data_IF_230114866362
#
_entry.id   IF_230114866362
#
_cell.length_a   1.000
_cell.length_b   1.000
_cell.length_c   1.000
_cell.angle_alpha   90.00
_cell.angle_beta   90.00
_cell.angle_gamma   90.00
#
_symmetry.space_group_name_H-M   'P 1'
#
loop_
_entity.id
_entity.type
_entity.pdbx_description
1 polymer ?
#
# COMPACT_ATOMS: atom_id res chain seq x y z
N UNK A 1 -5.98 12.16 32.47
CA UNK A 1 -6.08 11.82 31.51
C UNK A 1 -4.57 11.61 31.24
N UNK A 2 -4.04 10.49 30.68
CA UNK A 2 -2.42 10.29 30.13
C UNK A 2 -2.61 10.88 28.71
N UNK A 3 -1.51 12.57 28.50
CA UNK A 3 -1.28 12.66 27.25
C UNK A 3 -0.33 11.49 26.75
N UNK A 4 -1.23 10.83 25.38
CA UNK A 4 -0.24 10.37 25.08
C UNK A 4 0.30 10.94 23.86
N UNK A 5 1.25 11.66 24.47
CA UNK A 5 2.53 12.69 23.79
C UNK A 5 3.26 11.50 22.42
N UNK A 6 3.41 11.80 21.29
CA UNK A 6 3.69 11.13 20.34
C UNK A 6 5.36 11.41 20.19
N UNK A 7 6.25 11.30 20.24
CA UNK A 7 7.81 12.00 20.33
C UNK A 7 8.07 11.96 18.84
N UNK A 8 7.99 13.29 18.17
CA UNK A 8 8.47 13.21 16.74
C UNK A 8 9.87 13.40 16.97
N UNK A 9 10.32 13.65 18.47
CA UNK A 9 12.13 13.56 18.32
C UNK A 9 12.58 11.98 17.75
N UNK A 10 11.60 11.01 17.38
CA UNK A 10 11.97 9.90 16.78
C UNK A 10 12.00 9.89 16.00
N UNK A 11 11.59 11.22 14.41
CA UNK A 11 12.00 11.64 13.46
C UNK A 11 12.72 12.75 13.22
N UNK A 12 13.99 12.93 13.07
CA UNK A 12 14.86 14.26 12.94
C UNK A 12 14.08 14.86 11.63
N UNK A 13 13.36 15.81 11.61
CA UNK A 13 12.32 16.46 10.54
C UNK A 13 12.81 18.27 10.85
N UNK A 14 13.20 18.44 9.87
CA UNK A 14 13.96 20.22 9.70
C UNK A 14 12.52 20.89 8.76
N UNK A 15 12.68 22.26 9.27
CA UNK A 15 12.32 22.78 8.61
C UNK A 15 13.04 23.72 7.75
N UNK A 16 12.95 23.76 6.42
CA UNK A 16 13.68 24.62 5.90
C UNK A 16 13.32 25.70 4.68
N UNK A 17 13.38 26.85 5.61
CA UNK A 17 13.35 27.98 4.98
C UNK A 17 14.37 28.63 4.21
N UNK A 18 14.16 29.39 3.16
CA UNK A 18 14.72 30.43 1.97
C UNK A 18 15.40 31.80 3.13
N UNK A 19 16.52 32.13 3.31
CA UNK A 19 17.52 33.45 3.76
C UNK A 19 16.87 34.80 4.19
N UNK A 20 16.09 34.69 2.79
CA UNK A 20 15.31 36.12 2.02
C UNK A 20 13.69 35.74 2.83
N UNK A 21 13.32 35.07 3.86
CA UNK A 21 11.94 35.46 4.24
C UNK A 21 11.55 34.90 5.95
N UNK A 22 12.58 34.41 6.48
CA UNK A 22 12.55 33.84 7.70
C UNK A 22 13.18 34.27 8.88
N UNK A 23 12.99 34.97 9.84
CA UNK A 23 14.02 35.11 11.38
C UNK A 23 13.12 33.81 12.12
N UNK A 24 11.91 33.65 12.21
CA UNK A 24 11.16 32.83 13.77
C UNK A 24 10.54 31.75 12.81
N UNK A 25 10.27 30.49 13.23
CA UNK A 25 9.01 29.68 12.67
C UNK A 25 7.86 29.86 13.98
N UNK A 26 6.93 29.16 13.97
CA UNK A 26 5.62 29.32 14.69
C UNK A 26 5.31 27.68 14.25
N UNK A 27 4.99 26.97 15.22
CA UNK A 27 4.27 25.46 14.79
C UNK A 27 2.64 25.22 15.34
N UNK A 28 2.38 26.26 16.30
CA UNK A 28 1.16 26.35 17.39
C UNK A 28 0.56 27.55 16.74
N UNK A 29 0.38 27.91 15.26
CA UNK A 29 -0.73 28.87 14.74
C UNK A 29 0.23 30.47 15.55
N UNK A 30 1.00 30.47 16.03
CA UNK A 30 1.56 32.04 16.54
C UNK A 30 1.45 31.94 18.32
N UNK A 31 1.37 31.01 19.20
CA UNK A 31 1.65 30.94 20.16
C UNK A 31 2.84 30.91 20.80
N UNK A 32 4.06 30.30 19.86
CA UNK A 32 5.02 30.14 19.95
C UNK A 32 6.52 30.31 18.71
N UNK A 33 7.40 30.98 19.07
CA UNK A 33 7.90 31.61 17.94
C UNK A 33 9.32 30.76 18.29
N UNK A 34 10.05 30.15 17.40
CA UNK A 34 11.04 29.72 17.33
C UNK A 34 12.44 30.31 16.77
N UNK A 35 13.21 30.67 16.93
CA UNK A 35 14.51 30.79 16.20
C UNK A 35 15.59 29.77 15.52
N UNK A 36 15.76 29.64 14.03
CA UNK A 36 16.71 28.75 13.49
C UNK A 36 17.73 28.05 14.45
N UNK A 37 17.68 26.63 14.22
CA UNK A 37 18.85 25.82 15.07
C UNK A 37 20.18 25.94 14.46
N UNK A 38 19.84 26.63 12.63
CA UNK A 38 21.15 26.69 11.99
C UNK A 38 20.86 27.57 10.89
N UNK A 39 21.49 28.41 10.41
CA UNK A 39 21.31 29.42 9.05
C UNK A 39 22.55 29.21 8.35
N UNK A 40 22.48 28.73 7.37
CA UNK A 40 23.43 29.02 6.34
C UNK A 40 23.51 30.20 5.10
N UNK A 41 23.93 30.39 4.25
CA UNK A 41 24.42 31.27 3.38
C UNK A 41 22.87 31.72 2.37
N UNK A 42 22.31 30.13 2.62
CA UNK A 42 20.89 30.47 1.25
C UNK A 42 19.47 30.12 2.73
N UNK A 43 19.19 29.25 3.31
CA UNK A 43 18.63 28.69 4.15
C UNK A 43 18.52 28.87 5.92
N UNK A 44 17.49 29.21 6.42
CA UNK A 44 17.59 29.07 7.66
C UNK A 44 16.90 27.70 8.10
N UNK A 45 17.03 26.89 9.18
CA UNK A 45 16.89 25.83 9.58
C UNK A 45 16.37 25.86 10.65
N UNK A 46 15.13 25.26 10.86
CA UNK A 46 14.22 25.00 12.12
C UNK A 46 13.95 23.50 12.57
N UNK A 47 14.40 22.98 13.52
CA UNK A 47 14.04 21.83 14.23
C UNK A 47 13.02 21.69 14.59
N UNK A 48 11.86 20.70 13.87
CA UNK A 48 9.95 20.53 14.33
C UNK A 48 10.04 19.88 16.00
N UNK A 49 9.47 20.67 16.35
CA UNK A 49 9.05 20.36 17.92
C UNK A 49 8.54 18.76 18.02
N UNK A 50 8.55 18.22 19.27
CA UNK A 50 7.69 16.90 19.44
C UNK A 50 6.15 16.88 19.09
N UNK A 51 5.36 17.70 19.22
CA UNK A 51 3.95 18.04 19.19
C UNK A 51 3.70 18.69 17.94
N UNK A 52 4.59 18.71 16.85
CA UNK A 52 3.74 19.51 15.87
C UNK A 52 2.87 18.85 15.18
N UNK A 53 1.99 18.72 14.63
CA UNK A 53 1.45 17.95 14.16
C UNK A 53 1.31 18.18 12.31
N UNK A 54 2.01 17.37 11.50
CA UNK A 54 2.27 17.69 10.07
C UNK A 54 0.89 17.63 9.55
N UNK A 55 -0.16 16.98 10.02
CA UNK A 55 -1.62 17.14 9.27
C UNK A 55 -2.90 18.20 9.01
N UNK A 56 -2.01 19.03 8.47
CA UNK A 56 -3.06 20.25 8.02
C UNK A 56 -2.09 21.77 8.67
N UNK A 57 -1.80 21.20 9.56
CA UNK A 57 -0.85 22.91 10.15
C UNK A 57 0.43 22.94 8.94
N UNK A 58 -0.30 24.36 8.88
CA UNK A 58 1.00 25.13 8.14
C UNK A 58 1.56 26.14 9.23
N UNK A 59 3.17 25.83 8.89
CA UNK A 59 3.99 26.49 10.12
C UNK A 59 3.42 28.37 9.89
N UNK A 60 3.91 28.83 10.55
CA UNK A 60 3.42 30.70 10.53
C UNK A 60 4.80 31.03 10.28
N UNK A 61 5.81 31.47 9.12
CA UNK A 61 7.07 32.62 9.44
C UNK A 61 6.75 33.65 9.59
N UNK A 62 7.74 34.07 10.47
CA UNK A 62 8.00 35.77 10.45
C UNK A 62 9.29 35.87 9.44
N UNK A 63 8.99 36.75 8.41
CA UNK A 63 10.16 37.81 7.77
C UNK A 63 10.82 38.72 8.43
N UNK A 64 12.01 39.57 7.95
CA UNK A 64 12.39 40.16 8.23
C UNK A 64 11.62 41.71 8.67
N UNK A 65 10.63 41.81 8.14
CA UNK A 65 10.11 43.04 8.56
C UNK A 65 9.09 42.56 9.10
N UNK A 66 9.20 41.44 9.95
CA UNK A 66 8.03 40.64 10.78
C UNK A 66 6.79 40.72 10.42
N UNK A 67 6.78 40.29 8.49
CA UNK A 67 5.01 39.91 8.28
C UNK A 67 5.32 38.48 8.58
N UNK A 68 4.08 37.86 9.00
CA UNK A 68 4.01 36.50 8.89
C UNK A 68 3.06 36.10 7.51
N UNK A 69 3.79 34.83 7.36
CA UNK A 69 3.30 34.27 6.11
C UNK A 69 3.00 32.43 6.15
N UNK A 70 2.14 32.24 5.76
CA UNK A 70 1.76 31.08 5.68
C UNK A 70 2.70 30.09 5.20
N UNK A 71 3.43 29.04 5.43
CA UNK A 71 4.18 27.93 4.87
C UNK A 71 3.57 26.69 4.95
N UNK A 72 3.81 25.87 3.90
CA UNK A 72 3.86 24.05 3.74
C UNK A 72 4.74 23.74 4.87
N UNK A 73 3.75 22.57 5.52
CA UNK A 73 4.86 22.21 6.80
C UNK A 73 5.92 21.78 6.20
N UNK A 74 7.32 21.73 7.11
CA UNK A 74 8.39 21.32 7.12
C UNK A 74 8.28 19.44 6.06
N UNK A 75 8.61 19.38 5.30
CA UNK A 75 9.01 17.84 4.09
C UNK A 75 10.52 17.82 3.93
N UNK A 76 11.70 18.08 4.01
CA UNK A 76 13.01 17.99 3.75
C UNK A 76 13.12 17.03 4.50
N UNK A 77 13.24 15.29 3.86
CA UNK A 77 14.01 14.58 5.02
C UNK A 77 15.30 14.25 4.02
N UNK A 78 16.49 14.07 5.20
CA UNK A 78 17.66 13.69 4.30
C UNK A 78 17.73 12.58 3.48
N UNK A 79 18.14 12.87 2.30
CA UNK A 79 18.03 12.29 1.10
C UNK A 79 19.27 11.00 1.37
N UNK A 80 20.05 11.55 2.27
CA UNK A 80 21.42 9.76 2.48
C UNK A 80 20.43 8.78 3.29
N UNK A 81 19.33 9.27 4.20
CA UNK A 81 18.61 8.59 4.75
C UNK A 81 17.37 7.81 3.93
N UNK A 82 17.08 8.22 2.92
CA UNK A 82 16.24 7.86 1.85
C UNK A 82 16.87 6.34 1.66
N UNK A 83 18.04 6.49 1.70
CA UNK A 83 18.76 5.16 1.21
C UNK A 83 19.18 4.17 2.09
N UNK A 84 18.73 4.42 3.64
CA UNK A 84 19.10 4.17 4.18
C UNK A 84 17.95 2.74 4.76
N UNK A 85 18.32 1.42 4.46
CA UNK A 85 17.84 0.04 4.70
C UNK A 85 17.47 0.05 6.30
N UNK A 86 18.31 0.50 7.11
CA UNK A 86 18.44 0.56 8.75
C UNK A 86 17.24 1.25 9.11
N UNK A 87 17.65 2.66 8.46
CA UNK A 87 16.80 3.20 9.39
C UNK A 87 15.32 3.39 8.85
N UNK A 88 15.07 2.77 7.52
CA UNK A 88 13.59 2.78 6.51
C UNK A 88 13.11 1.63 7.50
N UNK A 89 13.64 0.79 7.37
CA UNK A 89 13.02 -0.35 8.52
C UNK A 89 12.59 -0.26 9.87
N UNK A 90 13.90 0.26 10.83
CA UNK A 90 13.22 0.76 12.03
C UNK A 90 12.18 2.11 12.17
N UNK A 91 12.15 2.92 11.00
CA UNK A 91 11.13 4.01 11.40
C UNK A 91 10.01 3.72 10.09
N UNK A 92 10.02 2.87 9.47
CA UNK A 92 8.69 2.82 8.70
C UNK A 92 8.21 1.51 8.07
N UNK A 93 9.18 1.02 7.82
CA UNK A 93 8.88 -0.84 7.73
C UNK A 93 8.35 -1.65 8.55
N UNK A 94 8.76 -1.03 9.67
CA UNK A 94 8.31 -2.06 11.27
C UNK A 94 7.71 -2.05 11.90
N UNK A 95 6.43 -0.61 11.14
CA UNK A 95 5.48 -0.20 11.71
C UNK A 95 4.62 -0.49 12.55
N UNK A 96 4.44 -1.87 12.39
CA UNK A 96 2.59 -2.55 13.03
C UNK A 96 3.25 -2.51 14.79
N UNK A 97 4.31 -2.18 15.03
CA UNK A 97 4.64 -2.09 16.67
C UNK A 97 4.85 -0.49 17.50
N UNK A 98 5.12 0.15 16.65
CA UNK A 98 5.78 1.23 17.24
C UNK A 98 4.63 2.77 17.46
N UNK A 99 3.82 2.57 16.31
CA UNK A 99 3.03 4.08 16.22
C UNK A 99 1.68 3.91 16.61
N UNK A 100 1.16 4.68 17.81
CA UNK A 100 0.02 5.04 18.36
C UNK A 100 -1.15 5.47 17.62
N UNK A 101 -0.43 6.67 16.85
CA UNK A 101 -1.52 7.82 16.43
C UNK A 101 -0.71 7.67 14.59
N UNK A 102 -2.15 7.07 14.09
CA UNK A 102 -2.30 6.51 12.65
C UNK A 102 -2.29 7.69 11.56
N UNK A 103 -2.31 9.05 12.18
CA UNK A 103 -2.57 10.43 11.20
C UNK A 103 -1.79 10.71 11.07
N UNK A 104 -0.75 10.69 12.37
CA UNK A 104 0.33 11.73 12.11
C UNK A 104 1.17 11.27 11.24
N UNK A 105 1.53 9.47 11.77
CA UNK A 105 2.46 8.44 10.68
C UNK A 105 1.74 8.56 9.38
N UNK A 106 0.33 9.04 8.24
CA UNK A 106 -0.05 9.08 7.56
C UNK A 106 1.23 10.28 6.75
N UNK A 107 0.41 11.45 7.35
CA UNK A 107 1.48 12.75 7.46
C UNK A 107 3.26 13.05 7.24
N UNK A 108 3.89 11.94 8.03
CA UNK A 108 4.80 11.49 7.70
C UNK A 108 5.53 11.00 6.72
N UNK A 109 4.62 9.94 6.20
CA UNK A 109 4.75 9.11 5.39
C UNK A 109 4.31 9.98 3.74
N UNK A 110 3.38 10.92 3.61
CA UNK A 110 3.25 11.30 2.57
C UNK A 110 4.25 12.26 2.67
N UNK A 111 5.03 13.30 3.63
CA UNK A 111 5.98 14.31 3.23
C UNK A 111 7.63 13.19 3.18
N UNK A 112 7.63 12.53 3.35
CA UNK A 112 8.79 11.21 3.22
C UNK A 112 8.40 10.94 1.65
N UNK A 113 7.55 10.29 0.63
CA UNK A 113 7.40 10.55 -0.48
C UNK A 113 7.34 11.66 -1.06
N UNK A 114 7.37 12.99 -0.96
CA UNK A 114 7.45 14.17 -1.61
C UNK A 114 8.95 14.65 -1.60
N UNK A 115 9.99 14.40 -0.61
CA UNK A 115 11.36 14.63 -0.21
C UNK A 115 12.20 13.50 -0.63
N UNK A 116 11.60 12.48 -0.50
CA UNK A 116 12.87 10.64 -1.01
C UNK A 116 13.14 11.21 -2.68
N UNK A 117 14.29 10.62 -2.76
CA UNK A 117 14.94 10.66 -3.73
C UNK A 117 14.30 9.01 -4.41
N UNK A 118 13.77 9.30 -5.72
CA UNK A 118 12.27 8.61 -6.64
C UNK A 118 13.19 7.15 -6.90
N UNK A 119 14.36 7.75 -7.23
CA UNK A 119 15.84 6.34 -7.75
C UNK A 119 16.16 5.72 -6.67
N UNK A 120 15.55 5.67 -5.23
CA UNK A 120 15.91 4.97 -4.25
C UNK A 120 14.41 3.94 -4.67
N UNK A 121 15.52 2.53 -4.08
CA UNK A 121 14.94 1.08 -3.95
C UNK A 121 13.89 0.94 -2.99
N UNK A 122 13.53 2.17 -2.13
CA UNK A 122 13.10 2.06 -1.34
C UNK A 122 11.62 2.71 -1.37
N UNK A 123 12.22 3.56 -2.33
CA UNK A 123 10.60 5.26 -2.64
C UNK A 123 9.21 4.07 -2.63
N UNK A 124 9.02 2.62 -3.25
CA UNK A 124 8.13 1.86 -3.47
C UNK A 124 7.41 1.26 -2.29
N UNK A 125 8.72 1.12 -1.30
CA UNK A 125 7.94 0.44 0.39
C UNK A 125 7.11 1.75 1.12
N UNK A 126 7.55 3.20 0.89
CA UNK A 126 7.17 4.04 1.20
C UNK A 126 5.83 4.55 0.56
N UNK A 127 5.51 4.08 -0.42
CA UNK A 127 4.23 3.90 -1.24
C UNK A 127 3.34 3.03 -1.08
N UNK A 128 3.85 1.75 -0.57
CA UNK A 128 3.30 0.89 0.05
C UNK A 128 2.63 1.09 1.10
N UNK A 129 3.47 1.72 2.54
CA UNK A 129 2.81 2.05 3.49
C UNK A 129 1.65 3.04 3.61
N UNK A 130 2.36 4.11 2.65
CA UNK A 130 1.34 5.16 2.21
C UNK A 130 0.01 4.85 2.34
N UNK A 131 0.08 3.75 1.04
CA UNK A 131 -1.24 3.49 0.46
C UNK A 131 -2.21 2.71 1.41
N UNK A 132 -1.76 1.69 2.56
CA UNK A 132 -2.53 1.06 3.38
C UNK A 132 -2.89 2.41 4.30
N UNK A 133 -2.41 3.47 4.77
CA UNK A 133 -2.87 4.38 5.51
C UNK A 133 -3.72 5.71 4.76
N UNK A 134 -3.62 5.42 3.54
CA UNK A 134 -4.71 6.20 2.85
C UNK A 134 -5.74 5.16 3.26
N UNK A 135 -5.42 4.32 2.98
CA UNK A 135 -6.99 3.05 3.35
C UNK A 135 -7.69 3.09 4.27
N UNK A 136 -7.17 3.43 5.36
CA UNK A 136 -7.78 3.86 7.16
C UNK A 136 -8.64 5.21 6.74
N UNK A 137 -8.32 6.06 6.07
CA UNK A 137 -9.79 6.90 5.41
C UNK A 137 -9.68 7.58 4.12
N UNK A 138 -9.88 6.51 3.11
CA UNK A 138 -9.94 7.08 1.39
C UNK A 138 -10.95 8.05 0.95
N UNK A 139 -11.75 8.25 2.30
CA UNK A 139 -12.76 9.74 1.38
C UNK A 139 -11.88 11.11 2.14
N UNK A 140 -11.14 10.83 3.04
CA UNK A 140 -10.36 12.06 3.22
C UNK A 140 -9.23 12.23 2.93
N UNK A 141 -8.67 11.46 2.91
CA UNK A 141 -7.18 11.03 1.88
C UNK A 141 -7.20 11.10 0.53
N UNK A 142 -8.59 11.26 -0.31
CA UNK A 142 -8.78 11.15 -1.86
C UNK A 142 -7.60 11.55 -2.40
N UNK A 143 -7.00 13.01 -2.41
CA UNK A 143 -6.27 13.62 -3.02
C UNK A 143 -5.16 13.25 -3.02
N UNK A 144 -4.24 11.98 -1.63
CA UNK A 144 -3.19 11.31 -1.83
C UNK A 144 -3.37 10.23 -2.36
N UNK A 145 -4.30 9.46 -1.95
CA UNK A 145 -5.27 8.83 -2.32
C UNK A 145 -4.68 8.62 -4.34
N UNK A 146 -5.81 9.41 -4.55
CA UNK A 146 -5.26 9.26 -6.29
C UNK A 146 -3.91 9.88 -6.88
N UNK A 147 -3.06 10.62 -6.09
CA UNK A 147 -2.03 10.75 -6.26
C UNK A 147 -0.83 10.08 -6.41
N UNK A 148 -1.17 8.75 -5.56
CA UNK A 148 -0.35 7.59 -5.25
C UNK A 148 -0.52 6.35 -6.92
N UNK A 149 -2.03 6.94 -7.16
CA UNK A 149 -2.60 5.68 -8.18
C UNK A 149 -1.86 6.42 -9.27
N UNK A 150 -1.93 7.64 -9.97
CA UNK A 150 -1.13 8.50 -10.69
C UNK A 150 0.79 7.74 -10.77
N UNK A 151 1.23 8.34 -9.53
CA UNK A 151 2.56 7.91 -9.29
C UNK A 151 2.98 6.32 -9.73
N UNK A 152 1.75 5.40 -9.06
CA UNK A 152 2.27 4.38 -9.61
C UNK A 152 1.89 3.67 -11.20
N UNK A 153 1.20 4.18 -11.80
CA UNK A 153 0.86 4.31 -13.39
C UNK A 153 2.00 4.83 -13.88
N UNK A 154 2.29 6.29 -13.70
CA UNK A 154 3.92 6.68 -14.40
C UNK A 154 4.97 5.79 -14.37
N UNK A 155 4.92 5.04 -13.07
CA UNK A 155 6.15 3.95 -12.81
C UNK A 155 6.53 2.87 -13.61
N UNK A 156 4.92 2.17 -14.19
CA UNK A 156 4.86 1.18 -15.05
C UNK A 156 5.11 1.68 -16.04
N UNK A 157 4.67 2.83 -16.68
CA UNK A 157 5.40 3.13 -18.13
C UNK A 157 6.52 3.44 -18.32
N UNK A 158 7.18 3.63 -17.24
CA UNK A 158 8.97 3.85 -17.43
C UNK A 158 9.51 2.73 -16.77
N UNK A 159 9.61 2.13 -16.50
CA UNK A 159 10.05 0.65 -16.00
C UNK A 159 10.78 0.09 -16.93
N UNK A 160 11.66 -0.03 -16.33
CA UNK A 160 12.91 -0.62 -17.41
C UNK A 160 12.88 -1.96 -17.34
N UNK A 161 13.20 -2.36 -18.85
CA UNK A 161 13.04 -3.70 -19.66
C UNK A 161 14.16 -4.37 -18.73
N UNK A 162 15.22 -4.60 -18.05
CA UNK A 162 15.60 -5.05 -17.11
C UNK A 162 14.95 -5.59 -16.16
N UNK A 163 15.19 -6.98 -15.61
CA UNK A 163 14.83 -7.36 -14.61
C UNK A 163 14.85 -6.48 -12.96
N UNK A 164 13.90 -6.52 -12.54
CA UNK A 164 14.29 -5.38 -11.25
C UNK A 164 15.09 -6.06 -10.02
N UNK A 165 15.97 -5.95 -9.39
CA UNK A 165 16.64 -6.22 -8.21
C UNK A 165 15.41 -6.75 -7.44
N UNK A 166 15.88 -7.52 -6.53
CA UNK A 166 15.43 -8.37 -5.18
C UNK A 166 14.07 -7.30 -4.24
N UNK A 167 15.04 -6.16 -4.02
CA UNK A 167 14.34 -5.52 -2.75
C UNK A 167 13.35 -4.31 -4.12
N UNK A 168 13.50 -3.89 -5.18
CA UNK A 168 12.65 -3.24 -5.86
C UNK A 168 11.49 -4.14 -6.41
N UNK A 169 11.99 -4.97 -6.48
CA UNK A 169 10.67 -6.29 -6.99
C UNK A 169 9.59 -6.01 -5.75
N UNK A 170 10.16 -6.24 -4.57
CA UNK A 170 9.31 -6.79 -3.81
C UNK A 170 8.24 -5.40 -3.07
N UNK A 171 9.27 -4.04 -3.31
CA UNK A 171 8.06 -3.42 -2.96
C UNK A 171 6.99 -2.11 -4.42
N UNK A 172 7.68 -3.22 -5.36
CA UNK A 172 6.79 -3.13 -6.80
C UNK A 172 5.71 -3.94 -6.50
N UNK A 173 5.47 -4.98 -5.99
CA UNK A 173 4.81 -6.19 -5.56
C UNK A 173 3.90 -5.55 -4.97
N UNK A 174 4.51 -5.21 -3.67
CA UNK A 174 3.63 -4.77 -2.23
C UNK A 174 2.62 -3.25 -2.72
N UNK A 175 3.47 -2.27 -3.14
CA UNK A 175 3.22 -0.92 -3.46
C UNK A 175 1.78 -1.14 -4.52
N UNK A 176 1.84 -2.05 -5.79
CA UNK A 176 1.22 -2.33 -6.67
C UNK A 176 0.05 -2.65 -5.78
N UNK A 177 0.16 -4.00 -5.17
CA UNK A 177 -1.45 -4.41 -4.55
C UNK A 177 -1.77 -3.79 -3.71
N UNK A 178 -1.23 -2.82 -2.51
CA UNK A 178 -1.68 -1.97 -1.89
C UNK A 178 -3.12 -0.70 -2.79
N UNK A 179 -2.24 -0.57 -3.92
CA UNK A 179 -3.14 0.76 -5.01
C UNK A 179 -4.29 0.19 -5.54
N UNK A 180 -4.38 -1.34 -6.17
CA UNK A 180 -5.16 -1.56 -6.95
C UNK A 180 -6.60 -1.19 -6.21
N UNK A 181 -6.83 -1.53 -5.15
CA UNK A 181 -8.15 -1.51 -4.77
C UNK A 181 -8.50 0.18 -4.50
N UNK A 182 -7.38 0.78 -4.06
CA UNK A 182 -7.36 2.15 -3.71
C UNK A 182 -8.02 2.79 -5.21
N UNK A 183 -7.44 2.43 -6.39
CA UNK A 183 -7.47 2.86 -7.53
C UNK A 183 -9.11 2.13 -8.14
N UNK A 184 -9.70 1.65 -7.71
CA UNK A 184 -11.03 1.07 -8.05
C UNK A 184 -11.80 1.78 -7.28
N UNK A 185 -11.59 2.49 -5.73
CA UNK A 185 -12.51 3.18 -4.80
C UNK A 185 -12.73 4.40 -5.44
N UNK A 186 -11.29 5.33 -6.38
CA UNK A 186 -11.55 6.63 -6.74
C UNK A 186 -12.14 6.31 -8.39
N UNK A 187 -12.57 5.29 -8.79
CA UNK A 187 -13.23 5.17 -10.21
C UNK A 187 -11.71 5.04 -11.08
N UNK A 188 -10.67 5.12 -10.92
CA UNK A 188 -9.49 4.69 -11.66
C UNK A 188 -9.21 3.33 -12.34
N UNK A 189 -10.26 2.86 -12.56
CA UNK A 189 -10.58 1.39 -12.68
C UNK A 189 -9.38 0.47 -14.06
N UNK A 190 -9.50 1.65 -15.13
CA UNK A 190 -8.11 1.37 -16.31
C UNK A 190 -6.32 1.22 -15.51
N UNK A 191 -6.57 2.33 -14.29
CA UNK A 191 -5.07 2.29 -13.35
C UNK A 191 -5.33 1.20 -12.71
N UNK A 192 -6.19 0.65 -12.31
CA UNK A 192 -6.02 -0.38 -10.97
C UNK A 192 -6.20 -2.04 -12.21
N UNK A 193 -6.67 -2.18 -13.38
CA UNK A 193 -6.44 -2.89 -14.73
C UNK A 193 -4.83 -2.66 -14.91
N UNK A 194 -4.17 -1.83 -15.35
CA UNK A 194 -3.00 -2.21 -15.49
C UNK A 194 -1.88 -2.39 -14.67
N UNK A 195 -2.22 -1.88 -12.94
CA UNK A 195 -1.57 -2.29 -12.10
C UNK A 195 -1.45 -3.36 -11.41
N UNK A 196 -2.86 -3.86 -12.03
CA UNK A 196 -2.97 -5.71 -11.56
C UNK A 196 -2.17 -6.62 -12.71
N UNK A 197 -2.56 -6.27 -14.19
CA UNK A 197 -1.63 -6.92 -15.24
C UNK A 197 -0.47 -6.80 -15.24
N UNK A 198 0.32 -5.53 -14.93
CA UNK A 198 1.92 -5.36 -14.45
C UNK A 198 2.47 -6.21 -13.62
N UNK A 199 1.67 -6.49 -12.50
CA UNK A 199 2.06 -7.64 -11.66
C UNK A 199 2.03 -8.90 -11.96
N UNK A 200 0.68 -9.04 -12.22
CA UNK A 200 0.55 -10.36 -13.44
C UNK A 200 2.05 -10.99 -14.38
N UNK A 201 2.26 -9.68 -15.13
CA UNK A 201 3.13 -9.97 -16.00
C UNK A 201 4.60 -10.21 -15.24
N UNK A 202 4.60 -10.04 -13.77
CA UNK A 202 5.99 -10.24 -13.19
C UNK A 202 6.11 -11.43 -12.35
N UNK A 203 4.97 -12.34 -12.41
CA UNK A 203 4.38 -13.47 -11.37
C UNK A 203 5.54 -14.53 -11.23
N UNK A 204 6.80 -15.23 -12.62
CA UNK A 204 7.55 -15.72 -12.40
C UNK A 204 8.98 -15.29 -11.32
N UNK A 205 9.12 -13.83 -11.82
CA UNK A 205 10.05 -13.29 -11.15
C UNK A 205 9.78 -12.75 -10.11
N UNK A 206 8.78 -12.69 -9.26
CA UNK A 206 8.13 -12.36 -8.18
C UNK A 206 8.35 -13.71 -6.86
N UNK A 207 7.67 -14.69 -7.69
CA UNK A 207 7.89 -15.90 -6.81
C UNK A 207 9.44 -16.50 -7.09
N UNK A 208 10.41 -16.37 -7.87
CA UNK A 208 11.76 -16.66 -7.57
C UNK A 208 12.75 -15.53 -6.66
N UNK A 209 12.07 -15.02 -5.98
CA UNK A 209 12.81 -13.83 -5.58
C UNK A 209 12.19 -13.68 -3.66
N UNK A 210 11.04 -15.13 -3.54
CA UNK A 210 11.12 -15.63 -2.13
C UNK A 210 10.26 -14.52 -1.47
N UNK A 211 9.64 -13.82 -2.58
CA UNK A 211 9.08 -12.49 -2.17
C UNK A 211 7.34 -12.37 -1.82
N UNK A 212 7.40 -12.22 -0.61
CA UNK A 212 5.57 -11.60 -0.33
C UNK A 212 4.80 -12.38 -1.27
N UNK A 213 4.57 -13.76 -1.65
CA UNK A 213 3.34 -14.53 -2.70
C UNK A 213 1.93 -13.75 -2.36
N UNK A 214 1.76 -14.00 -1.04
CA UNK A 214 0.25 -13.68 -0.81
C UNK A 214 0.48 -12.30 -1.35
N UNK A 215 0.87 -11.28 -1.87
CA UNK A 215 0.57 -9.88 -2.70
C UNK A 215 0.68 -9.67 -3.95
N UNK A 216 1.58 -11.11 -4.39
CA UNK A 216 1.47 -10.99 -5.81
C UNK A 216 0.42 -11.53 -6.26
N UNK A 217 -0.11 -13.27 -5.81
CA UNK A 217 -1.33 -13.57 -5.75
C UNK A 217 -2.91 -12.83 -5.79
N UNK A 218 -2.13 -11.69 -4.78
CA UNK A 218 -3.45 -10.73 -4.55
C UNK A 218 -3.94 -10.28 -5.51
N UNK A 219 -2.72 -9.66 -6.06
CA UNK A 219 -3.35 -9.06 -7.89
C UNK A 219 -3.58 -9.62 -8.68
N UNK A 220 -3.05 -11.00 -8.74
CA UNK A 220 -3.61 -11.97 -9.71
C UNK A 220 -4.56 -12.23 -9.78
N UNK A 221 -5.39 -12.44 -9.02
CA UNK A 221 -6.52 -12.61 -8.62
C UNK A 221 -7.73 -11.35 -9.28
N UNK A 222 -6.56 -10.66 -8.59
CA UNK A 222 -7.55 -9.24 -9.27
C UNK A 222 -7.97 -9.01 -10.34
N UNK A 223 -6.66 -9.63 -11.08
CA UNK A 223 -6.38 -9.39 -12.45
C UNK A 223 -7.78 -10.44 -13.47
N UNK A 224 -7.30 -11.42 -12.73
CA UNK A 224 -8.43 -12.48 -13.25
C UNK A 224 -9.77 -11.81 -13.26
N UNK A 225 -10.34 -11.44 -11.94
CA UNK A 225 -11.66 -10.78 -11.93
C UNK A 225 -11.90 -9.54 -12.98
N UNK A 226 -10.95 -8.94 -13.33
CA UNK A 226 -11.25 -7.84 -14.31
C UNK A 226 -11.83 -8.50 -15.98
N UNK A 227 -10.32 -9.36 -16.01
CA UNK A 227 -10.97 -10.12 -17.36
C UNK A 227 -12.25 -10.74 -17.06
N UNK A 228 -12.94 -11.55 -16.31
CA UNK A 228 -13.92 -11.86 -16.20
C UNK A 228 -15.19 -10.99 -16.75
N UNK A 229 -15.36 -9.73 -15.54
CA UNK A 229 -15.82 -8.75 -15.96
C UNK A 229 -16.51 -8.22 -17.27
N UNK A 230 -14.93 -8.27 -17.81
CA UNK A 230 -15.24 -8.00 -19.74
C UNK A 230 -15.31 -9.40 -20.38
N UNK A 231 -15.76 -10.55 -19.98
CA UNK A 231 -16.46 -12.01 -21.24
C UNK A 231 -14.85 -12.24 -21.20
N UNK A 232 -13.90 -12.01 -20.52
CA UNK A 232 -12.89 -12.82 -20.82
C UNK A 232 -12.57 -14.22 -20.41
N UNK A 233 -13.86 -14.72 -20.73
CA UNK A 233 -13.25 -16.26 -19.80
C UNK A 233 -12.59 -16.84 -19.81
N UNK A 234 -12.03 -17.18 -20.35
CA UNK A 234 -10.54 -18.09 -21.18
C UNK A 234 -9.38 -17.45 -20.38
N UNK A 235 -8.98 -16.45 -20.57
CA UNK A 235 -7.74 -15.44 -19.88
C UNK A 235 -8.51 -15.71 -18.81
N UNK A 236 -9.14 -15.48 -18.12
CA UNK A 236 -9.33 -15.04 -16.96
C UNK A 236 -9.43 -16.36 -15.79
N UNK A 237 -10.15 -17.78 -16.26
CA UNK A 237 -9.69 -19.22 -15.81
C UNK A 237 -8.34 -19.53 -16.18
N UNK A 238 -7.38 -19.18 -16.94
CA UNK A 238 -5.78 -19.36 -16.86
C UNK A 238 -5.14 -18.42 -15.99
N UNK A 239 -5.71 -17.42 -16.08
CA UNK A 239 -5.08 -16.49 -14.45
C UNK A 239 -5.80 -17.34 -13.52
N UNK A 240 -6.61 -17.39 -12.85
CA UNK A 240 -7.01 -17.92 -11.55
C UNK A 240 -6.47 -19.53 -11.58
N UNK A 241 -6.17 -19.71 -12.50
CA UNK A 241 -4.91 -21.53 -12.41
C UNK A 241 -3.61 -21.17 -12.17
N UNK A 242 -3.37 -20.04 -13.14
CA UNK A 242 -1.86 -19.67 -12.44
C UNK A 242 -1.34 -19.15 -11.19
N UNK A 243 -2.93 -18.13 -10.42
CA UNK A 243 -2.61 -17.79 -9.10
C UNK A 243 -3.27 -19.13 -8.10
N UNK A 244 -3.45 -19.64 -8.34
CA UNK A 244 -3.57 -20.81 -7.49
C UNK A 244 -2.13 -21.65 -7.19
N UNK A 245 -1.46 -21.90 -8.58
CA UNK A 245 -0.15 -22.49 -8.81
C UNK A 245 0.60 -22.02 -7.80
N UNK A 246 0.88 -20.68 -8.09
CA UNK A 246 1.71 -19.81 -7.18
C UNK A 246 1.55 -19.84 -5.64
N UNK A 247 0.54 -19.68 -5.51
CA UNK A 247 0.04 -20.15 -3.74
C UNK A 247 0.76 -21.57 -3.48
N UNK A 248 -0.14 -22.61 -4.42
CA UNK A 248 0.56 -23.57 -4.25
C UNK A 248 2.33 -23.69 -3.59
N UNK A 249 2.90 -23.18 -4.67
CA UNK A 249 4.19 -22.92 -4.86
C UNK A 249 4.77 -22.26 -3.70
N UNK A 250 3.91 -20.73 -3.24
CA UNK A 250 4.71 -20.30 -1.98
C UNK A 250 4.32 -21.39 -1.18
N UNK A 251 3.39 -21.76 -1.20
CA UNK A 251 3.40 -22.86 0.35
C UNK A 251 4.35 -23.66 0.76
N UNK A 252 4.66 -24.57 -0.59
CA UNK A 252 5.54 -25.34 -0.19
C UNK A 252 7.07 -24.90 -0.17
N UNK A 253 7.32 -23.61 -0.55
CA UNK A 253 8.85 -22.78 -0.30
C UNK A 253 8.18 -22.00 1.01
N UNK A 254 7.47 -21.92 1.98
CA UNK A 254 7.42 -21.54 3.30
C UNK A 254 7.48 -22.37 4.13
N UNK A 255 7.04 -23.81 3.77
CA UNK A 255 6.80 -24.94 5.01
C UNK A 255 7.96 -26.11 4.51
N UNK A 256 9.12 -25.00 3.87
CA UNK A 256 10.70 -25.99 3.45
C UNK A 256 10.81 -26.06 5.40
N UNK A 257 11.71 -27.10 5.29
CA UNK A 257 12.92 -27.61 6.73
C UNK A 257 13.54 -26.18 6.73
N UNK A 258 13.92 -26.02 5.40
CA UNK A 258 15.44 -24.78 5.43
C UNK A 258 14.65 -22.81 5.65
N UNK A 259 13.20 -23.02 5.79
CA UNK A 259 12.99 -21.72 6.39
C UNK A 259 12.74 -22.23 8.07
N UNK A 260 13.63 -21.16 8.30
CA UNK A 260 14.19 -21.00 9.72
C UNK A 260 12.95 -19.82 10.61
N UNK A 261 11.92 -19.52 9.76
CA UNK A 261 11.18 -18.03 10.09
C UNK A 261 10.02 -18.24 9.67
N UNK A 262 9.80 -19.50 9.42
CA UNK A 262 8.26 -20.41 9.40
C UNK A 262 6.84 -19.49 10.11
N UNK A 263 7.37 -19.42 11.80
CA UNK A 263 6.28 -19.04 12.38
C UNK A 263 5.72 -17.30 12.26
N UNK A 264 6.68 -16.31 11.43
CA UNK A 264 6.51 -15.31 11.52
C UNK A 264 5.86 -15.08 10.03
N UNK A 265 5.81 -16.24 9.32
CA UNK A 265 4.90 -15.93 8.17
C UNK A 265 3.37 -16.75 7.96
N UNK A 266 3.18 -17.59 9.65
CA UNK A 266 2.20 -18.12 9.35
C UNK A 266 0.83 -17.96 8.67
N UNK A 267 0.73 -16.02 9.30
CA UNK A 267 -0.40 -15.40 8.59
C UNK A 267 -0.28 -15.34 6.82
N UNK A 268 0.71 -15.02 6.42
CA UNK A 268 1.30 -15.44 5.13
C UNK A 268 0.88 -16.59 4.16
N UNK A 269 0.90 -17.65 5.02
CA UNK A 269 0.11 -19.13 4.78
C UNK A 269 -1.22 -19.17 4.64
N UNK A 270 -1.97 -18.65 5.70
CA UNK A 270 -3.48 -18.59 5.75
C UNK A 270 -3.98 -17.72 4.80
N UNK A 271 -2.88 -16.55 4.14
CA UNK A 271 -3.66 -15.70 3.20
C UNK A 271 -3.30 -16.26 1.81
N UNK A 272 -2.15 -17.46 1.36
CA UNK A 272 -2.40 -18.37 0.52
C UNK A 272 -3.36 -19.13 -0.09
N UNK A 273 -3.60 -19.73 1.27
CA UNK A 273 -4.49 -20.92 1.06
C UNK A 273 -5.78 -20.24 0.84
N UNK A 274 -6.57 -19.22 1.79
CA UNK A 274 -7.43 -18.69 1.05
C UNK A 274 -7.51 -18.04 -0.42
N UNK A 275 -6.61 -17.14 -1.00
CA UNK A 275 -6.39 -16.79 -2.17
C UNK A 275 -6.67 -17.80 -3.40
N UNK A 276 -5.54 -19.02 -3.22
CA UNK A 276 -5.46 -20.25 -3.77
C UNK A 276 -7.11 -20.77 -3.74
N UNK A 277 -7.53 -21.23 -2.66
CA UNK A 277 -8.94 -21.49 -2.76
C UNK A 277 -10.19 -21.19 -3.55
N UNK A 278 -9.82 -19.26 -3.21
CA UNK A 278 -11.02 -18.89 -4.31
C UNK A 278 -10.25 -18.74 -6.13
N UNK A 279 -8.97 -18.47 -5.60
CA UNK A 279 -8.48 -19.05 -7.52
C UNK A 279 -9.23 -20.28 -8.40
N UNK A 280 -8.78 -21.45 -6.94
CA UNK A 280 -9.15 -22.69 -7.64
C UNK A 280 -10.54 -22.79 -8.07
N UNK A 281 -11.70 -21.90 -7.16
CA UNK A 281 -12.99 -22.33 -7.69
C UNK A 281 -13.70 -21.29 -8.38
N UNK A 282 -13.01 -20.61 -8.60
CA UNK A 282 -13.51 -19.72 -9.77
C UNK A 282 -12.75 -19.96 -11.36
N UNK A 283 -11.78 -20.69 -11.36
CA UNK A 283 -11.13 -21.62 -12.50
C UNK A 283 -11.75 -22.50 -12.86
N UNK A 284 -12.28 -23.66 -11.79
CA UNK A 284 -13.46 -24.61 -12.00
C UNK A 284 -14.62 -24.59 -12.54
N UNK A 285 -15.02 -23.36 -11.95
CA UNK A 285 -16.50 -22.56 -12.56
C UNK A 285 -16.41 -22.33 -14.20
N UNK A 286 -15.02 -21.59 -14.38
CA UNK A 286 -15.22 -21.18 -15.83
C UNK A 286 -14.63 -22.73 -17.13
N UNK A 287 -13.51 -23.26 -16.49
CA UNK A 287 -13.46 -24.25 -17.30
C UNK A 287 -14.59 -25.68 -17.19
N UNK A 288 -15.54 -25.27 -16.20
CA UNK A 288 -16.73 -26.39 -16.74
C UNK A 288 -16.55 -27.74 -15.97
N UNK A 289 -15.54 -27.73 -15.12
CA UNK A 289 -14.83 -29.14 -14.41
C UNK A 289 -16.00 -29.36 -13.50
N UNK A 290 -16.73 -30.83 -13.12
CA UNK A 290 -17.29 -31.29 -12.34
C UNK A 290 -16.62 -32.07 -11.23
N UNK A 291 -16.68 -31.56 -9.91
CA UNK A 291 -16.60 -32.01 -8.64
C UNK A 291 -17.31 -32.80 -7.72
N UNK A 292 -16.46 -33.78 -7.43
CA UNK A 292 -16.92 -35.00 -5.95
C UNK A 292 -16.96 -33.82 -5.14
N UNK A 293 -18.44 -33.87 -4.32
CA UNK A 293 -18.43 -33.85 -3.45
C UNK A 293 -17.23 -34.33 -2.20
N UNK A 294 -17.14 -33.33 -0.89
CA UNK A 294 -16.07 -33.01 -0.25
C UNK A 294 -14.73 -32.40 -0.59
N UNK A 295 -15.35 -32.00 -1.85
CA UNK A 295 -13.93 -31.23 -2.83
C UNK A 295 -13.79 -29.66 -2.03
N UNK A 296 -12.01 -29.45 -1.86
CA UNK A 296 -12.17 -27.42 -1.46
C UNK A 296 -12.77 -27.10 -2.66
N UNK A 297 -12.93 -27.47 -3.32
CA UNK A 297 -14.14 -26.41 -4.84
C UNK A 297 -15.28 -26.18 -4.03
N UNK A 298 -16.18 -26.88 -2.47
CA UNK A 298 -16.96 -26.70 -2.27
C UNK A 298 -17.30 -25.92 -1.59
N UNK A 299 -16.10 -25.05 -0.98
CA UNK A 299 -16.15 -23.44 -0.46
C UNK A 299 -16.76 -22.64 -1.22
N UNK A 300 -17.69 -21.71 -0.92
CA UNK A 300 -17.83 -20.46 -1.25
C UNK A 300 -16.09 -19.67 -1.54
N UNK A 301 -16.52 -18.83 -3.15
CA UNK A 301 -15.52 -18.07 -3.08
C UNK A 301 -16.09 -16.72 -2.50
N UNK A 302 -14.72 -16.44 -0.93
CA UNK A 302 -15.02 -15.89 -0.29
C UNK A 302 -14.09 -14.74 -0.33
N UNK A 303 -14.69 -13.47 -0.88
CA UNK A 303 -12.97 -12.55 -1.45
C UNK A 303 -13.88 -11.35 0.02
N UNK A 304 -14.91 -12.16 0.59
CA UNK A 304 -15.08 -11.18 1.90
C UNK A 304 -14.07 -11.17 3.43
N UNK A 305 -13.44 -12.17 3.25
CA UNK A 305 -12.42 -12.46 4.21
C UNK A 305 -11.15 -11.92 3.74
N UNK A 306 -10.78 -12.75 2.68
CA UNK A 306 -9.71 -12.04 1.66
C UNK A 306 -9.60 -10.35 1.56
N UNK A 307 -10.66 -9.31 1.01
CA UNK A 307 -10.82 -8.02 1.26
C UNK A 307 -10.70 -7.97 2.71
N UNK A 308 -11.48 -8.33 3.65
CA UNK A 308 -11.63 -8.39 5.12
C UNK A 308 -9.86 -7.86 5.57
N UNK A 309 -8.91 -8.19 5.12
CA UNK A 309 -7.51 -8.05 5.75
C UNK A 309 -7.17 -6.94 5.20
N UNK A 310 -7.06 -6.83 3.99
CA UNK A 310 -6.71 -5.50 3.21
C UNK A 310 -7.50 -4.09 3.40
N UNK A 311 -8.96 -4.63 3.46
CA UNK A 311 -9.79 -3.66 3.86
C UNK A 311 -9.82 -3.44 5.38
N UNK A 312 -9.02 -4.14 6.55
CA UNK A 312 -9.04 -4.43 7.37
C UNK A 312 -8.91 -3.18 8.31
N UNK A 313 -8.34 -1.81 7.78
CA UNK A 313 -8.28 -0.37 7.91
C UNK A 313 -10.04 0.50 6.97
N UNK A 314 -10.63 0.30 5.79
CA UNK A 314 -11.79 0.63 5.70
C UNK A 314 -12.79 0.26 6.63
N UNK A 315 -12.65 -1.31 6.68
CA UNK A 315 -13.85 -2.15 7.66
C UNK A 315 -14.00 -1.72 8.81
N UNK A 316 -13.55 -0.79 9.49
CA UNK A 316 -13.86 -0.68 11.19
C UNK A 316 -14.77 0.14 11.08
N UNK A 317 -14.89 1.44 10.20
CA UNK A 317 -16.05 2.81 9.75
C UNK A 317 -16.64 2.91 9.47
N UNK A 318 -17.42 1.83 8.26
CA UNK A 318 -18.91 2.12 7.55
C UNK A 318 -19.23 0.62 6.78
N UNK A 319 -20.15 0.19 7.51
CA UNK A 319 -21.18 -0.97 6.68
C UNK A 319 -21.62 -0.67 5.21
N UNK A 320 -21.99 0.43 5.02
CA UNK A 320 -21.95 1.19 3.85
C UNK A 320 -20.84 0.98 2.70
N UNK A 321 -20.58 -0.02 2.15
CA UNK A 321 -19.44 -0.23 1.08
C UNK A 321 -19.66 0.52 0.18
N UNK A 322 -18.65 1.66 -0.46
CA UNK A 322 -18.97 2.30 -1.42
C UNK A 322 -19.24 1.60 -3.10
N UNK A 323 -20.50 1.48 -3.51
CA UNK A 323 -21.10 0.79 -3.96
C UNK A 323 -19.54 0.39 -5.71
N UNK A 324 -18.52 1.30 -5.61
CA UNK A 324 -17.54 0.92 -6.48
C UNK A 324 -16.95 -0.29 -6.71
N UNK A 325 -16.41 -1.02 -5.09
CA UNK A 325 -16.38 -2.44 -4.85
C UNK A 325 -17.21 -2.95 -5.13
N UNK A 326 -18.34 -3.00 -4.74
CA UNK A 326 -19.80 -3.96 -5.27
C UNK A 326 -19.32 -4.86 -6.25
N UNK A 327 -18.77 -3.77 -7.48
CA UNK A 327 -18.30 -4.88 -8.76
C UNK A 327 -17.40 -6.38 -9.03
N UNK A 328 -16.60 -5.94 -7.34
CA UNK A 328 -15.57 -7.26 -7.75
C UNK A 328 -16.80 -8.62 -6.77
N UNK A 329 -17.98 -7.68 -5.63
CA UNK A 329 -18.49 -8.55 -4.92
C UNK A 329 -19.63 -9.20 -6.07
N UNK A 330 -20.08 -8.37 -7.11
CA UNK A 330 -21.13 -9.05 -7.77
C UNK A 330 -20.63 -10.24 -8.93
N UNK A 331 -19.62 -9.86 -8.93
CA UNK A 331 -18.55 -10.92 -9.91
C UNK A 331 -18.21 -11.94 -8.98
N UNK A 332 -17.53 -12.18 -7.58
CA UNK A 332 -17.98 -13.04 -6.90
C UNK A 332 -19.39 -13.78 -6.89
N UNK A 333 -20.20 -13.52 -6.41
CA UNK A 333 -21.83 -13.62 -6.42
C UNK A 333 -21.99 -14.35 -7.66
N UNK A 334 -21.80 -13.69 -8.68
CA UNK A 334 -22.16 -14.51 -10.52
C UNK A 334 -21.28 -16.09 -10.39
N UNK A 335 -20.05 -16.09 -9.77
CA UNK A 335 -19.38 -16.85 -10.00
C UNK A 335 -20.00 -18.04 -8.74
N UNK A 336 -20.16 -17.46 -7.58
CA UNK A 336 -20.41 -18.74 -6.57
C UNK A 336 -21.98 -18.77 -6.98
N UNK A 337 -23.27 -18.12 -7.76
CA UNK A 337 -24.17 -18.52 -8.34
C UNK A 337 -23.95 -19.71 -9.24
N UNK A 338 -23.31 -19.69 -10.62
CA UNK A 338 -22.82 -20.39 -11.34
C UNK A 338 -21.99 -21.60 -11.04
N UNK A 339 -21.59 -21.72 -10.22
CA UNK A 339 -20.87 -22.80 -9.01
C UNK A 339 -21.92 -23.78 -8.71
N UNK A 340 -23.16 -23.25 -7.74
CA UNK A 340 -23.85 -23.92 -7.16
C UNK A 340 -24.77 -25.11 -8.68
N UNK A 341 -24.65 -24.48 -9.62
CA UNK A 341 -24.94 -25.45 -11.13
C UNK A 341 -24.04 -26.59 -11.43
N UNK A 342 -22.67 -26.75 -10.65
CA UNK A 342 -21.80 -27.69 -10.96
C UNK A 342 -21.85 -28.39 -9.85
N UNK A 343 -22.36 -28.74 -8.79
CA UNK A 343 -22.68 -29.41 -7.87
C UNK A 343 -23.66 -30.91 -8.82
N UNK A 344 -23.32 -31.91 -8.71
CA UNK A 344 -23.95 -32.76 -9.17
C UNK A 344 -24.85 -33.22 -7.56
N UNK A 345 -26.08 -33.10 -7.82
CA UNK A 345 -26.96 -33.72 -6.36
C UNK A 345 -27.03 -35.40 -6.45
#
# INVERSE_FOLDING_TARGET
MSSITFEYAAFEVNLRVPLGGAKTVSFDGGGNWLEPGLVTSEECVFSVPGSFSLVGDSALVKDADGKVITIAPPLDFDVQRSHDIHYLNKMVFNFRTRISDKTVFYHYLRSLLLSMDRTSKFYLGVLSVLAFRVGEDPVNRAQVGREIVRIRTELIAVKPATPLDPVTLRWWVSSGTNIVPLAEFYQLRSSAYEIAKDIYSMRDESARARIVYWNATSSMLLYGFYLYGEGRVGEASEVFLSTFTVCQRGLSEIFSSTNKSILSQYPDCTALVEIGRNAFAAHAVLSGDKFSPGSTAEYPVDLEGYYIDFIGAVRRHDKSFPPKLGYFIELKDRLNKAKTNLFVN
#
